data_IF_332582825108
#
_entry.id   IF_332582825108
#
_cell.length_a   1.000
_cell.length_b   1.000
_cell.length_c   1.000
_cell.angle_alpha   90.00
_cell.angle_beta   90.00
_cell.angle_gamma   90.00
#
_symmetry.space_group_name_H-M   'P 1'
#
loop_
_entity.id
_entity.type
_entity.pdbx_description
1 polymer ?
#
# COMPACT_ATOMS: atom_id res chain seq x y z
N UNK A 1 -18.04 -80.15 13.87
CA UNK A 1 -17.87 -79.40 15.50
C UNK A 1 -16.69 -79.55 15.87
N UNK A 2 -15.65 -79.12 16.42
CA UNK A 2 -16.10 -77.62 16.81
C UNK A 2 -14.98 -76.95 16.26
N UNK A 3 -15.74 -75.68 16.25
CA UNK A 3 -14.99 -74.30 15.72
C UNK A 3 -13.78 -73.86 16.94
N UNK A 4 -12.70 -73.99 16.52
CA UNK A 4 -11.49 -73.34 17.34
C UNK A 4 -11.03 -72.29 17.16
N UNK A 5 -11.05 -71.09 17.31
CA UNK A 5 -11.71 -70.22 17.13
C UNK A 5 -9.60 -69.47 17.54
N UNK A 6 -9.17 -69.52 16.44
CA UNK A 6 -7.42 -68.97 16.26
C UNK A 6 -7.74 -67.09 16.86
N UNK A 7 -7.01 -66.84 18.30
CA UNK A 7 -7.00 -65.67 18.69
C UNK A 7 -5.04 -65.47 17.93
N UNK A 8 -4.86 -64.00 17.51
CA UNK A 8 -4.00 -63.83 17.50
C UNK A 8 -2.73 -63.49 18.36
N UNK A 9 -1.40 -64.26 18.62
CA UNK A 9 -0.34 -64.13 19.30
C UNK A 9 -0.16 -62.61 19.98
N UNK A 10 -0.30 -61.45 18.93
CA UNK A 10 0.03 -60.84 19.10
C UNK A 10 -0.95 -59.29 19.84
N UNK A 11 -0.90 -59.69 21.05
CA UNK A 11 -1.89 -58.53 21.85
C UNK A 11 -1.15 -56.91 21.50
N UNK A 12 -1.55 -56.70 20.52
CA UNK A 12 -0.95 -54.68 20.50
C UNK A 12 -2.23 -53.92 21.71
N UNK A 13 -1.73 -53.83 22.98
CA UNK A 13 -1.73 -52.71 23.86
C UNK A 13 -1.59 -51.64 22.75
N UNK A 14 -2.56 -50.63 22.87
CA UNK A 14 -2.32 -49.76 22.19
C UNK A 14 -1.57 -48.52 23.16
N UNK A 15 -0.25 -48.73 23.08
CA UNK A 15 0.99 -47.76 22.98
C UNK A 15 0.36 -46.76 22.12
N UNK A 16 -0.21 -45.82 22.90
CA UNK A 16 -0.11 -43.74 21.77
C UNK A 16 1.21 -43.69 21.73
N UNK A 17 1.43 -44.10 20.01
CA UNK A 17 2.24 -43.63 19.55
C UNK A 17 2.57 -41.99 18.81
N UNK A 18 2.34 -41.29 19.66
CA UNK A 18 2.80 -39.65 19.55
C UNK A 18 4.49 -40.00 18.78
N UNK A 19 4.51 -40.43 17.85
CA UNK A 19 5.40 -40.05 16.61
C UNK A 19 4.80 -39.36 15.79
N UNK A 20 4.06 -38.16 15.56
CA UNK A 20 3.96 -37.14 14.42
C UNK A 20 5.45 -36.73 14.20
N UNK A 21 5.62 -35.66 12.79
CA UNK A 21 6.70 -35.84 12.35
C UNK A 21 6.59 -34.00 13.19
N UNK A 22 7.08 -33.77 14.62
CA UNK A 22 7.24 -32.56 15.12
C UNK A 22 8.40 -32.75 14.73
N UNK A 23 7.85 -31.16 14.07
CA UNK A 23 9.48 -30.39 13.61
C UNK A 23 10.03 -29.78 14.78
N UNK A 24 10.95 -30.43 15.24
CA UNK A 24 12.10 -30.51 15.93
C UNK A 24 12.77 -28.92 16.33
N UNK A 25 12.44 -27.77 16.94
CA UNK A 25 12.52 -26.48 16.68
C UNK A 25 14.21 -26.54 17.31
N UNK A 26 15.13 -26.79 16.61
CA UNK A 26 16.25 -26.88 16.36
C UNK A 26 16.71 -24.79 16.35
N UNK A 27 17.66 -24.49 17.64
CA UNK A 27 17.88 -22.95 17.69
C UNK A 27 18.96 -23.12 16.93
N UNK A 28 19.45 -22.57 15.85
CA UNK A 28 21.10 -22.28 14.94
C UNK A 28 21.09 -21.19 15.22
N UNK A 29 22.10 -20.61 16.69
CA UNK A 29 22.48 -19.84 17.06
C UNK A 29 23.82 -19.48 15.96
N UNK A 30 23.52 -18.52 15.19
CA UNK A 30 24.23 -16.75 14.37
C UNK A 30 23.63 -17.25 13.27
N UNK A 31 22.47 -17.60 13.12
CA UNK A 31 21.38 -17.77 11.49
C UNK A 31 20.82 -16.40 11.17
N UNK A 32 21.12 -15.61 12.50
CA UNK A 32 19.66 -14.02 12.49
C UNK A 32 20.93 -13.09 11.66
N UNK A 33 22.24 -12.93 10.68
CA UNK A 33 22.86 -11.91 10.90
C UNK A 33 22.25 -11.14 9.57
N UNK A 34 21.03 -11.71 8.61
CA UNK A 34 21.09 -10.74 7.67
C UNK A 34 20.14 -9.95 7.87
N UNK A 35 19.16 -9.95 8.87
CA UNK A 35 18.24 -8.64 9.24
C UNK A 35 19.17 -8.12 10.17
N UNK A 36 19.32 -6.64 9.21
CA UNK A 36 19.78 -5.20 10.08
C UNK A 36 18.38 -5.01 11.25
N UNK A 37 18.62 -5.11 11.65
CA UNK A 37 17.45 -4.83 12.96
C UNK A 37 17.16 -3.26 12.98
N UNK A 38 16.04 -3.34 11.95
CA UNK A 38 15.57 -1.98 11.75
C UNK A 38 14.64 -1.65 13.00
N UNK A 39 14.60 -1.65 13.87
CA UNK A 39 14.01 -1.32 15.28
C UNK A 39 13.89 0.23 15.12
N UNK A 40 13.57 0.77 13.90
CA UNK A 40 13.18 2.33 14.14
C UNK A 40 11.87 1.50 13.52
N UNK A 41 10.80 1.91 14.46
CA UNK A 41 9.34 2.47 14.23
C UNK A 41 9.62 3.55 13.33
N UNK A 42 9.90 3.82 12.00
CA UNK A 42 9.89 5.06 11.29
C UNK A 42 8.29 5.38 11.72
N UNK A 43 8.09 5.93 12.49
CA UNK A 43 6.73 6.78 12.08
C UNK A 43 7.04 7.92 11.21
N UNK A 44 6.78 7.17 10.30
CA UNK A 44 6.51 8.37 8.92
C UNK A 44 5.54 9.20 9.38
N UNK A 45 5.78 10.08 10.27
CA UNK A 45 5.25 11.60 11.16
C UNK A 45 4.71 12.64 9.63
N UNK A 46 5.31 12.22 8.14
CA UNK A 46 4.93 13.18 6.84
C UNK A 46 4.39 12.45 6.16
N UNK A 47 3.00 11.88 6.25
CA UNK A 47 1.89 11.74 5.54
C UNK A 47 1.00 13.14 5.16
N UNK A 48 1.70 12.87 3.57
CA UNK A 48 1.06 14.51 2.91
C UNK A 48 -0.24 15.05 3.73
N UNK A 49 -1.16 13.78 4.24
CA UNK A 49 -2.77 14.60 4.84
C UNK A 49 -2.22 15.83 5.48
N UNK A 50 -1.10 15.06 6.58
CA UNK A 50 -0.62 16.55 7.73
C UNK A 50 -0.23 17.57 7.25
N UNK A 51 0.61 17.63 6.30
CA UNK A 51 1.51 18.54 5.35
C UNK A 51 0.29 20.04 5.18
N UNK A 52 0.20 20.79 5.58
CA UNK A 52 -0.52 21.90 5.19
C UNK A 52 -0.73 22.30 3.71
N UNK A 53 0.45 21.99 3.25
CA UNK A 53 0.55 22.83 1.55
C UNK A 53 -0.07 21.67 0.84
N UNK A 54 -0.76 20.71 0.99
CA UNK A 54 -1.50 19.56 0.34
C UNK A 54 -2.77 20.47 0.55
N UNK A 55 -2.81 21.58 1.58
CA UNK A 55 -4.81 22.04 1.72
C UNK A 55 -4.80 22.88 0.60
N UNK A 56 -6.16 22.70 0.18
CA UNK A 56 -6.57 23.82 -0.47
C UNK A 56 -6.79 25.58 -0.14
N UNK A 57 -5.84 26.26 -0.22
CA UNK A 57 -5.95 27.57 0.97
C UNK A 57 -5.60 28.54 -0.11
N UNK A 58 -5.48 28.24 -1.55
CA UNK A 58 -4.95 29.64 -2.18
C UNK A 58 -6.10 29.61 -3.62
N UNK A 59 -6.90 30.31 -4.00
CA UNK A 59 -7.91 30.16 -4.93
C UNK A 59 -7.11 30.27 -6.25
N UNK A 60 -7.15 29.95 -7.35
CA UNK A 60 -7.08 29.79 -8.52
C UNK A 60 -8.23 30.55 -9.43
N UNK A 61 -7.86 31.54 -10.17
CA UNK A 61 -9.03 32.03 -11.61
C UNK A 61 -8.73 30.63 -12.48
N UNK A 62 -9.89 30.22 -12.91
CA UNK A 62 -10.06 29.48 -13.99
C UNK A 62 -11.39 29.97 -14.77
N UNK A 63 -10.99 29.95 -16.23
CA UNK A 63 -12.51 30.45 -17.36
C UNK A 63 -13.18 29.50 -17.12
N UNK A 64 -14.97 30.26 -17.30
CA UNK A 64 -16.14 29.00 -17.12
C UNK A 64 -16.10 28.02 -18.08
N UNK A 65 -15.64 27.81 -19.24
CA UNK A 65 -15.34 26.81 -19.84
C UNK A 65 -14.47 26.36 -19.57
N UNK A 66 -13.44 26.54 -19.13
CA UNK A 66 -12.85 25.19 -18.29
C UNK A 66 -13.23 24.48 -17.13
N UNK A 67 -14.24 25.47 -16.35
CA UNK A 67 -14.84 25.00 -15.19
C UNK A 67 -15.42 23.98 -15.52
N UNK A 68 -16.65 24.44 -16.41
CA UNK A 68 -17.52 23.05 -17.12
C UNK A 68 -17.06 22.15 -17.50
N UNK A 69 -15.83 21.76 -18.01
CA UNK A 69 -15.26 21.01 -18.78
C UNK A 69 -15.00 19.79 -17.74
N UNK A 70 -14.21 20.62 -16.34
CA UNK A 70 -13.99 20.05 -15.10
C UNK A 70 -15.25 19.27 -14.48
N UNK A 71 -15.99 20.09 -14.39
CA UNK A 71 -17.30 19.54 -13.67
C UNK A 71 -18.02 18.29 -14.33
N UNK A 72 -18.06 18.66 -16.21
CA UNK A 72 -18.25 17.61 -16.73
C UNK A 72 -17.61 16.38 -16.51
N UNK A 73 -16.54 16.23 -16.44
CA UNK A 73 -15.65 15.60 -16.39
C UNK A 73 -15.41 14.81 -15.15
N UNK A 74 -16.00 14.79 -13.73
CA UNK A 74 -16.27 14.48 -12.92
C UNK A 74 -16.87 13.31 -12.49
N UNK A 75 -18.08 12.83 -13.36
CA UNK A 75 -18.06 11.73 -13.62
C UNK A 75 -17.69 10.83 -13.93
N UNK A 76 -16.96 10.88 -14.35
CA UNK A 76 -16.22 9.58 -16.18
C UNK A 76 -14.92 8.95 -15.27
N UNK A 77 -14.74 10.10 -14.28
CA UNK A 77 -12.90 9.87 -13.24
C UNK A 77 -13.73 8.84 -12.45
N UNK A 78 -14.68 9.54 -11.49
CA UNK A 78 -15.20 9.20 -10.14
C UNK A 78 -15.76 7.56 -10.51
N UNK A 79 -16.08 7.20 -11.84
CA UNK A 79 -16.15 5.89 -12.19
C UNK A 79 -14.98 4.94 -11.89
N UNK A 80 -13.89 5.51 -11.80
CA UNK A 80 -13.02 4.35 -11.49
C UNK A 80 -12.55 4.54 -10.34
N UNK A 81 -13.12 5.06 -9.16
CA UNK A 81 -12.73 5.22 -8.27
C UNK A 81 -13.96 5.04 -6.62
N UNK A 82 -13.99 3.89 -6.21
CA UNK A 82 -15.37 3.51 -5.40
C UNK A 82 -15.29 3.63 -4.05
N UNK A 83 -14.87 5.21 -3.91
CA UNK A 83 -14.71 5.85 -2.75
C UNK A 83 -15.80 6.72 -2.68
N UNK A 84 -16.73 6.71 -1.41
CA UNK A 84 -17.87 7.51 -0.75
C UNK A 84 -17.89 8.91 -0.52
N UNK A 85 -16.37 9.23 -0.87
CA UNK A 85 -16.03 11.04 -0.29
C UNK A 85 -16.34 11.57 -1.92
N UNK A 86 -16.71 12.34 -2.25
CA UNK A 86 -17.02 13.62 -3.20
C UNK A 86 -15.23 14.29 -3.31
N UNK A 87 -14.30 13.29 -4.77
CA UNK A 87 -13.73 13.90 -5.06
C UNK A 87 -13.59 15.51 -4.86
N UNK A 88 -12.89 16.18 -4.52
CA UNK A 88 -12.50 17.90 -4.40
C UNK A 88 -11.92 18.05 -5.93
N UNK A 89 -11.98 19.41 -6.59
CA UNK A 89 -11.35 19.82 -7.48
C UNK A 89 -9.69 19.46 -7.54
N UNK A 90 -9.21 19.87 -6.69
CA UNK A 90 -7.63 19.55 -6.75
C UNK A 90 -7.63 17.81 -6.69
N UNK A 91 -8.30 16.90 -6.68
CA UNK A 91 -8.02 15.69 -6.91
C UNK A 91 -8.78 15.05 -8.35
N UNK A 92 -9.15 15.80 -8.46
CA UNK A 92 -9.65 15.75 -10.18
C UNK A 92 -8.59 16.14 -11.18
N UNK A 93 -7.75 17.37 -10.65
CA UNK A 93 -6.61 17.63 -11.84
C UNK A 93 -5.43 17.22 -11.32
N UNK A 94 -5.41 16.39 -9.97
CA UNK A 94 -4.13 15.60 -9.65
C UNK A 94 -4.33 14.20 -10.53
N UNK A 95 -5.04 13.57 -10.46
CA UNK A 95 -5.45 12.48 -11.34
C UNK A 95 -5.32 12.89 -12.59
N UNK A 96 -5.82 13.94 -13.28
CA UNK A 96 -5.44 14.44 -14.61
C UNK A 96 -3.58 14.78 -15.30
N UNK A 97 -3.27 15.13 -14.19
CA UNK A 97 -2.04 15.42 -14.12
C UNK A 97 -1.07 14.09 -13.94
N UNK A 98 -1.47 13.09 -13.55
CA UNK A 98 -0.74 12.07 -13.07
C UNK A 98 -0.94 11.13 -14.48
N UNK A 99 -2.36 11.09 -14.78
CA UNK A 99 -2.74 10.58 -16.19
C UNK A 99 -1.99 11.10 -17.30
N UNK A 100 -1.50 12.70 -17.20
CA UNK A 100 -0.66 13.12 -18.87
C UNK A 100 0.62 12.80 -18.34
N UNK A 101 1.23 12.37 -17.13
CA UNK A 101 2.74 11.85 -16.98
C UNK A 101 2.91 10.78 -17.45
N UNK A 102 1.86 9.43 -17.29
CA UNK A 102 1.70 8.40 -16.99
C UNK A 102 1.83 7.86 -19.03
N UNK A 103 1.22 8.83 -19.37
CA UNK A 103 0.75 8.32 -20.43
C UNK A 103 1.25 9.18 -21.81
N UNK A 104 2.08 10.71 -21.69
CA UNK A 104 2.53 11.34 -22.43
C UNK A 104 3.93 11.67 -21.93
N UNK A 105 4.45 11.18 -20.79
CA UNK A 105 5.95 11.29 -20.63
C UNK A 105 6.78 9.99 -20.60
N UNK A 106 7.97 10.25 -21.47
CA UNK A 106 9.08 9.33 -20.74
C UNK A 106 9.18 8.97 -19.33
N UNK A 107 10.11 7.91 -19.14
CA UNK A 107 10.53 7.48 -17.60
C UNK A 107 11.70 8.55 -17.56
N UNK A 108 12.55 9.20 -18.37
CA UNK A 108 13.75 10.07 -17.84
C UNK A 108 12.57 10.91 -17.70
N UNK A 109 11.61 11.73 -18.49
CA UNK A 109 11.01 13.16 -18.26
C UNK A 109 10.03 13.10 -16.97
N UNK A 110 9.37 11.74 -16.75
CA UNK A 110 8.97 11.65 -15.58
C UNK A 110 9.44 11.80 -14.18
N UNK A 111 10.88 11.19 -14.35
CA UNK A 111 11.95 11.34 -13.53
C UNK A 111 12.25 12.50 -13.64
N UNK A 112 12.64 13.83 -14.61
CA UNK A 112 12.78 14.60 -14.32
C UNK A 112 11.99 15.81 -13.74
N UNK A 113 10.53 15.42 -13.87
CA UNK A 113 9.40 16.33 -13.30
C UNK A 113 9.52 16.13 -12.06
N UNK A 114 9.19 14.91 -11.94
CA UNK A 114 9.05 14.59 -9.86
C UNK A 114 10.46 15.61 -9.11
N UNK A 115 11.57 15.23 -9.97
CA UNK A 115 12.57 15.82 -9.15
C UNK A 115 12.52 17.35 -9.01
N UNK A 116 11.58 18.33 -9.93
CA UNK A 116 11.70 19.70 -10.22
C UNK A 116 10.80 19.77 -9.02
N UNK A 117 9.49 19.37 -9.66
CA UNK A 117 8.24 19.18 -8.47
C UNK A 117 9.03 18.94 -6.88
N UNK A 118 9.65 18.21 -6.91
CA UNK A 118 10.32 17.77 -5.70
C UNK A 118 10.59 19.23 -4.85
N UNK A 119 11.41 19.41 -5.89
CA UNK A 119 12.63 20.83 -5.03
C UNK A 119 11.69 22.03 -5.18
N UNK A 120 10.63 22.16 -6.09
CA UNK A 120 10.01 23.40 -6.03
C UNK A 120 8.84 23.56 -4.26
N UNK A 121 8.16 21.93 -4.33
CA UNK A 121 7.77 21.66 -2.74
C UNK A 121 8.62 21.95 -1.97
N UNK A 122 9.68 21.71 -1.90
CA UNK A 122 10.79 22.19 -0.75
C UNK A 122 11.30 23.27 -0.72
N UNK A 123 10.61 24.58 -1.64
CA UNK A 123 10.76 25.83 -1.52
C UNK A 123 9.42 26.35 -1.27
N UNK A 124 8.22 25.71 -1.31
CA UNK A 124 7.13 26.20 -1.08
C UNK A 124 7.02 26.68 0.31
N UNK A 125 7.16 27.83 0.91
CA UNK A 125 7.06 28.13 2.57
C UNK A 125 5.73 27.59 3.05
N UNK A 126 5.25 26.96 4.21
CA UNK A 126 3.96 26.48 4.51
C UNK A 126 3.34 27.99 4.87
N UNK A 127 2.44 27.95 4.75
CA UNK A 127 1.33 29.55 5.06
C UNK A 127 1.13 29.34 6.44
N UNK A 128 1.78 30.41 7.34
CA UNK A 128 1.60 30.38 8.75
C UNK A 128 0.38 30.72 8.80
N UNK A 129 -0.61 29.95 10.25
CA UNK A 129 -1.75 30.38 10.46
C UNK A 129 -1.85 31.50 10.84
#
# INVERSE_FOLDING_TARGET
MSDESIQPIIDHHKRKQTSGLERKQVSIAGTNDFSATIDKKVVNNNSPADDPRYKATTTMKISPVTNLKLQTLKPFINEQKSSDRSDTMNDLINVLIESYIGKNLTARQANAYNQMFGLQLSMLKPKQK
#
